data_IF_596258763688
#
_entry.id   IF_596258763688
#
_cell.length_a   1.000
_cell.length_b   1.000
_cell.length_c   1.000
_cell.angle_alpha   90.00
_cell.angle_beta   90.00
_cell.angle_gamma   90.00
#
_symmetry.space_group_name_H-M   'P 1'
#
loop_
_entity.id
_entity.type
_entity.pdbx_description
1 polymer ?
#
# COMPACT_ATOMS: atom_id res chain seq x y z
N UNK A 1 -11.28 7.64 -15.11
CA UNK A 1 -10.75 7.93 -14.00
C UNK A 1 -10.52 9.55 -13.80
N UNK A 2 -9.94 9.55 -14.94
CA UNK A 2 -9.59 11.06 -15.81
C UNK A 2 -10.82 12.04 -15.81
N UNK A 3 -11.72 12.07 -15.51
CA UNK A 3 -12.88 13.07 -15.95
C UNK A 3 -13.29 13.66 -14.77
N UNK A 4 -14.21 14.46 -14.99
CA UNK A 4 -14.49 15.04 -13.33
C UNK A 4 -15.95 14.84 -13.38
N UNK A 5 -16.85 14.02 -13.97
CA UNK A 5 -17.87 13.14 -14.02
C UNK A 5 -17.76 12.24 -14.06
N UNK A 6 -17.52 11.15 -12.47
CA UNK A 6 -17.29 9.71 -12.89
C UNK A 6 -18.60 9.43 -12.89
N UNK A 7 -20.16 9.79 -11.93
CA UNK A 7 -21.34 9.18 -12.87
C UNK A 7 -21.75 9.23 -14.04
N UNK A 8 -21.44 10.29 -14.90
CA UNK A 8 -22.28 10.08 -16.42
C UNK A 8 -20.39 9.27 -17.26
N UNK A 9 -19.87 8.85 -16.64
CA UNK A 9 -18.91 8.27 -17.06
C UNK A 9 -19.11 6.78 -17.25
N UNK A 10 -19.72 6.31 -15.64
CA UNK A 10 -19.81 5.03 -15.68
C UNK A 10 -21.24 4.76 -16.41
N UNK A 11 -22.13 6.03 -16.46
CA UNK A 11 -23.61 5.37 -16.91
C UNK A 11 -23.32 5.40 -18.96
N UNK A 12 -22.22 5.99 -19.30
CA UNK A 12 -22.12 6.18 -20.94
C UNK A 12 -21.43 4.96 -20.96
N UNK A 13 -21.02 4.17 -19.98
CA UNK A 13 -19.72 3.03 -20.16
C UNK A 13 -20.90 2.03 -20.71
N UNK A 14 -20.56 0.75 -22.07
CA UNK A 14 -20.89 -0.17 -22.39
C UNK A 14 -20.96 -1.26 -21.40
N UNK A 15 -21.78 -1.77 -20.98
CA UNK A 15 -22.71 -3.16 -20.50
C UNK A 15 -21.42 -4.38 -21.22
N UNK A 16 -21.00 -4.86 -19.95
CA UNK A 16 -19.78 -6.20 -20.36
C UNK A 16 -20.81 -7.35 -19.93
N UNK A 17 -20.42 -8.05 -20.64
CA UNK A 17 -20.98 -9.76 -20.39
C UNK A 17 -23.04 -9.56 -20.26
N UNK A 18 -23.16 -10.87 -20.42
CA UNK A 18 -24.79 -10.75 -20.01
C UNK A 18 -25.18 -10.39 -18.47
N UNK A 19 -26.28 -9.80 -18.45
CA UNK A 19 -26.76 -9.19 -17.25
C UNK A 19 -27.34 -10.82 -15.99
N UNK A 20 -26.83 -11.00 -14.98
CA UNK A 20 -26.85 -11.85 -14.19
C UNK A 20 -26.28 -13.44 -14.75
N UNK A 21 -25.39 -13.10 -15.32
CA UNK A 21 -24.86 -14.41 -15.93
C UNK A 21 -23.12 -14.47 -15.36
N UNK A 22 -22.65 -13.39 -16.24
CA UNK A 22 -21.29 -13.32 -16.16
C UNK A 22 -20.78 -12.54 -15.06
N UNK A 23 -19.82 -12.99 -14.33
CA UNK A 23 -19.02 -12.10 -13.16
C UNK A 23 -18.22 -11.35 -13.73
N UNK A 24 -18.58 -9.92 -13.09
CA UNK A 24 -17.17 -8.71 -13.68
C UNK A 24 -16.89 -8.00 -12.33
N UNK A 25 -15.87 -8.09 -11.61
CA UNK A 25 -15.53 -7.17 -10.52
C UNK A 25 -15.77 -5.92 -10.93
N UNK A 26 -16.00 -4.58 -10.56
CA UNK A 26 -15.88 -3.73 -10.94
C UNK A 26 -16.31 -2.44 -9.73
N UNK A 27 -15.14 -2.04 -9.34
CA UNK A 27 -15.50 -1.22 -8.10
C UNK A 27 -15.99 0.55 -8.06
N UNK A 28 -16.00 0.91 -9.25
CA UNK A 28 -17.29 2.18 -9.76
C UNK A 28 -18.42 1.73 -9.36
N UNK A 29 -19.24 0.20 -9.34
CA UNK A 29 -20.37 -0.03 -9.01
C UNK A 29 -20.66 0.48 -7.52
N UNK A 30 -19.56 0.28 -6.77
CA UNK A 30 -19.62 0.88 -5.02
C UNK A 30 -19.74 2.04 -5.12
N UNK A 31 -19.28 2.89 -6.39
CA UNK A 31 -19.21 4.46 -5.93
C UNK A 31 -20.61 4.69 -6.43
N UNK A 32 -21.04 4.16 -7.45
CA UNK A 32 -22.46 4.07 -8.09
C UNK A 32 -23.51 4.10 -7.11
N UNK A 33 -23.30 3.49 -5.67
CA UNK A 33 -23.72 3.31 -4.62
C UNK A 33 -23.71 3.65 -3.54
N UNK A 34 -22.46 4.61 -2.94
CA UNK A 34 -22.15 5.77 -2.60
C UNK A 34 -22.76 7.33 -2.99
N UNK A 35 -22.82 7.24 -4.57
CA UNK A 35 -23.87 8.38 -4.98
C UNK A 35 -25.31 8.15 -4.70
N UNK A 36 -25.79 7.11 -4.76
CA UNK A 36 -27.15 6.99 -4.53
C UNK A 36 -27.24 7.08 -2.96
N UNK A 37 -26.82 6.80 -1.90
CA UNK A 37 -26.74 6.97 -0.55
C UNK A 37 -26.74 8.65 -0.60
N UNK A 38 -26.14 9.53 -1.34
CA UNK A 38 -25.62 10.88 -1.08
C UNK A 38 -27.23 11.31 -1.72
N UNK A 39 -27.29 10.98 -2.83
CA UNK A 39 -28.96 11.54 -4.00
C UNK A 39 -29.96 11.35 -2.45
N UNK A 40 -30.10 9.90 -2.48
CA UNK A 40 -31.15 9.84 -1.37
C UNK A 40 -31.41 10.37 -0.04
N UNK A 41 -30.11 10.64 0.68
CA UNK A 41 -30.03 11.30 2.07
C UNK A 41 -29.70 12.89 2.15
N UNK A 42 -28.90 12.76 1.10
CA UNK A 42 -28.59 14.30 0.93
C UNK A 42 -27.07 14.88 1.52
N UNK A 43 -26.81 13.48 2.31
CA UNK A 43 -25.23 12.81 2.67
C UNK A 43 -24.21 12.44 2.49
N UNK A 44 -23.14 12.73 2.91
CA UNK A 44 -22.27 11.73 1.98
C UNK A 44 -21.98 10.60 3.18
N UNK A 45 -20.84 9.59 2.59
CA UNK A 45 -21.28 8.11 3.41
C UNK A 45 -20.65 8.65 4.84
N UNK A 46 -19.40 9.34 4.79
CA UNK A 46 -18.69 9.45 6.22
C UNK A 46 -19.69 10.20 7.33
N UNK A 47 -20.77 11.14 6.67
CA UNK A 47 -21.49 11.51 7.74
C UNK A 47 -23.20 10.74 7.82
N UNK A 48 -23.36 9.89 6.84
CA UNK A 48 -24.30 9.29 6.79
C UNK A 48 -24.06 8.41 7.73
N UNK A 49 -22.71 7.30 7.86
CA UNK A 49 -22.41 6.58 8.65
C UNK A 49 -22.11 6.69 10.19
N UNK A 50 -21.60 8.10 9.65
CA UNK A 50 -21.08 8.31 11.90
C UNK A 50 -21.70 7.62 12.80
N UNK A 51 -23.22 8.67 12.54
CA UNK A 51 -24.02 8.09 13.56
C UNK A 51 -24.76 6.71 13.83
N UNK A 52 -24.52 5.87 12.68
CA UNK A 52 -25.45 4.71 12.36
C UNK A 52 -24.16 3.93 12.90
N UNK A 53 -22.87 3.79 12.50
CA UNK A 53 -22.04 2.42 12.62
C UNK A 53 -20.84 3.15 12.98
N UNK A 54 -20.26 4.13 12.96
CA UNK A 54 -18.79 4.46 13.37
C UNK A 54 -18.98 4.73 14.78
N UNK A 55 -19.94 6.03 15.09
CA UNK A 55 -20.29 6.43 16.88
C UNK A 55 -20.67 5.38 17.90
N UNK A 56 -21.57 4.18 17.08
CA UNK A 56 -21.86 3.14 18.04
C UNK A 56 -20.79 2.29 17.81
N UNK A 57 -19.69 2.14 17.03
CA UNK A 57 -18.22 0.81 17.19
C UNK A 57 -17.48 1.56 18.05
N UNK A 58 -17.17 3.10 18.12
CA UNK A 58 -16.17 4.11 18.90
C UNK A 58 -15.11 4.00 17.56
N UNK A 59 -15.63 4.35 16.49
CA UNK A 59 -14.54 4.35 15.35
C UNK A 59 -14.67 5.97 15.16
N UNK A 60 -12.88 6.49 15.43
CA UNK A 60 -12.91 7.62 15.36
C UNK A 60 -11.82 8.22 13.87
N UNK A 61 -11.40 9.34 13.41
CA UNK A 61 -10.64 9.67 12.56
C UNK A 61 -10.93 8.98 11.48
N UNK A 62 -11.82 8.83 10.83
CA UNK A 62 -12.48 8.53 9.34
C UNK A 62 -11.88 9.49 8.36
N UNK A 63 -11.10 9.31 7.82
CA UNK A 63 -11.35 10.04 6.07
C UNK A 63 -11.16 8.71 5.16
N UNK A 64 -12.41 9.13 4.23
CA UNK A 64 -12.70 8.50 2.75
C UNK A 64 -12.47 9.29 1.64
N UNK A 65 -12.07 8.91 0.92
CA UNK A 65 -11.36 9.72 -0.10
C UNK A 65 -12.84 10.04 -1.28
N UNK A 66 -12.33 11.25 -1.84
CA UNK A 66 -13.42 12.09 -3.08
C UNK A 66 -13.06 11.81 -4.10
N UNK A 67 -14.90 11.65 -5.12
CA UNK A 67 -14.21 11.72 -6.80
C UNK A 67 -14.29 13.36 -6.76
N UNK A 68 -14.23 13.69 -8.17
CA UNK A 68 -14.13 15.04 -8.24
C UNK A 68 -15.64 15.72 -7.80
N UNK A 69 -16.35 15.12 -7.93
CA UNK A 69 -17.91 15.39 -7.73
C UNK A 69 -18.29 15.77 -6.31
N UNK A 70 -16.90 15.25 -5.28
CA UNK A 70 -17.01 15.59 -3.93
C UNK A 70 -18.32 14.26 -2.93
N UNK A 71 -17.99 13.12 -3.90
CA UNK A 71 -19.06 12.28 -3.47
C UNK A 71 -17.62 10.83 -2.85
N UNK A 72 -17.61 10.60 -1.74
CA UNK A 72 -16.97 9.41 -1.23
C UNK A 72 -16.95 8.42 -2.27
N UNK A 73 -15.81 7.50 -2.20
CA UNK A 73 -15.62 6.75 -3.74
C UNK A 73 -16.38 5.38 -3.46
N UNK A 74 -16.58 4.87 -2.04
CA UNK A 74 -17.05 3.97 -1.76
C UNK A 74 -16.82 2.75 -2.23
N UNK A 75 -15.86 2.64 -3.04
CA UNK A 75 -15.34 0.91 -3.65
C UNK A 75 -13.31 0.76 -3.08
N UNK A 76 -13.05 2.33 -2.76
CA UNK A 76 -11.58 2.29 -2.40
C UNK A 76 -11.58 3.27 -1.94
N UNK A 77 -10.57 3.82 -1.41
CA UNK A 77 -9.96 5.03 -0.97
C UNK A 77 -10.58 5.81 0.97
N UNK A 78 -10.65 4.32 1.83
CA UNK A 78 -11.09 3.93 2.80
C UNK A 78 -10.11 4.07 3.80
N UNK A 79 -9.78 5.29 4.96
CA UNK A 79 -8.78 5.15 6.02
C UNK A 79 -9.15 4.82 7.06
N UNK A 80 -8.98 3.53 7.58
CA UNK A 80 -9.53 2.95 8.93
C UNK A 80 -8.38 2.22 9.54
N UNK A 81 -8.03 2.14 10.99
CA UNK A 81 -7.53 1.33 11.69
C UNK A 81 -7.56 -0.06 11.59
N UNK A 82 -6.63 -0.49 12.14
CA UNK A 82 -7.19 -2.25 11.97
C UNK A 82 -8.03 -2.62 12.64
N UNK A 83 -7.63 -2.18 14.22
CA UNK A 83 -8.51 -2.26 15.00
C UNK A 83 -9.89 -2.12 14.85
N UNK A 84 -10.39 -0.83 14.21
CA UNK A 84 -11.86 -0.59 13.74
C UNK A 84 -12.24 -1.10 12.97
N UNK A 85 -11.50 -1.57 11.86
CA UNK A 85 -12.03 -2.44 10.75
C UNK A 85 -12.38 -4.05 11.87
N UNK A 86 -12.02 -4.22 12.60
CA UNK A 86 -12.09 -5.26 13.18
C UNK A 86 -13.44 -5.60 13.93
N UNK A 87 -13.57 -3.83 14.71
CA UNK A 87 -15.14 -3.98 15.20
C UNK A 87 -15.97 -4.03 14.45
N UNK A 88 -15.99 -3.54 12.99
CA UNK A 88 -16.84 -4.03 11.56
C UNK A 88 -17.16 -5.23 11.25
N UNK A 89 -16.11 -6.34 11.40
CA UNK A 89 -16.15 -7.33 11.22
C UNK A 89 -16.74 -8.20 12.33
N UNK A 90 -16.37 -7.81 13.12
CA UNK A 90 -16.87 -8.39 14.72
C UNK A 90 -18.70 -8.09 14.70
N UNK A 91 -19.18 -7.07 14.17
CA UNK A 91 -20.56 -6.51 14.76
C UNK A 91 -21.18 -7.53 13.03
N UNK A 92 -20.49 -7.41 11.71
CA UNK A 92 -20.98 -8.41 11.45
C UNK A 92 -21.12 -10.44 11.40
N UNK A 93 -20.33 -10.16 12.13
CA UNK A 93 -20.04 -11.59 12.66
C UNK A 93 -21.14 -11.89 13.40
N UNK A 94 -21.35 -10.98 14.59
CA UNK A 94 -22.62 -11.42 15.80
C UNK A 94 -23.76 -10.56 14.64
N UNK A 95 -23.95 -10.98 13.48
CA UNK A 95 -25.25 -10.77 12.72
C UNK A 95 -25.87 -9.42 13.48
N UNK A 96 -25.17 -8.45 13.06
CA UNK A 96 -25.42 -6.46 12.97
C UNK A 96 -25.96 -6.52 14.37
N UNK A 97 -25.27 -7.06 15.64
CA UNK A 97 -24.97 -6.88 17.24
C UNK A 97 -23.70 -5.85 17.37
N UNK A 98 -23.87 -4.91 18.33
CA UNK A 98 -23.00 -4.14 18.98
C UNK A 98 -23.33 -4.36 20.28
N UNK A 99 -22.86 -4.46 21.17
CA UNK A 99 -22.81 -4.19 23.18
C UNK A 99 -24.11 -4.37 23.21
N UNK A 100 -25.00 -5.34 22.88
CA UNK A 100 -26.30 -5.69 22.93
C UNK A 100 -27.47 -4.66 22.16
N UNK A 101 -26.84 -3.72 20.98
CA UNK A 101 -27.85 -3.07 20.27
C UNK A 101 -27.57 -2.91 18.93
N UNK A 102 -28.93 -3.56 18.46
CA UNK A 102 -28.96 -3.93 16.84
C UNK A 102 -28.34 -2.73 15.56
N UNK A 103 -26.90 -3.06 15.02
CA UNK A 103 -27.19 -1.84 14.03
C UNK A 103 -27.55 -1.79 13.02
N UNK A 104 -27.16 -3.24 12.19
CA UNK A 104 -28.10 -3.88 11.25
C UNK A 104 -28.65 -5.07 10.97
N UNK A 105 -30.02 -5.31 10.35
CA UNK A 105 -30.99 -6.13 10.25
C UNK A 105 -29.92 -7.69 9.95
N UNK A 106 -30.32 -8.86 10.87
CA UNK A 106 -29.67 -9.79 10.79
C UNK A 106 -30.25 -10.72 9.30
N UNK A 107 -31.31 -10.47 8.61
CA UNK A 107 -31.84 -10.89 7.83
C UNK A 107 -30.75 -10.15 6.56
N UNK A 108 -30.34 -8.81 6.98
CA UNK A 108 -29.71 -8.38 5.75
C UNK A 108 -28.41 -8.84 5.57
N UNK A 109 -27.89 -8.85 6.40
CA UNK A 109 -26.37 -9.92 6.52
C UNK A 109 -26.41 -10.79 6.15
N UNK A 110 -27.04 -11.99 6.56
CA UNK A 110 -27.26 -12.80 5.99
C UNK A 110 -26.97 -13.51 4.91
N UNK A 111 -28.27 -12.67 4.31
CA UNK A 111 -27.93 -12.41 2.54
C UNK A 111 -27.21 -11.79 1.96
N UNK A 112 -26.45 -10.73 2.76
CA UNK A 112 -25.03 -10.07 2.17
C UNK A 112 -23.84 -11.12 1.98
N UNK A 113 -23.82 -11.96 3.33
CA UNK A 113 -22.83 -12.83 3.55
C UNK A 113 -23.09 -14.25 2.66
N UNK A 114 -24.20 -13.93 1.89
CA UNK A 114 -24.53 -15.60 0.88
C UNK A 114 -23.95 -15.51 -0.18
N UNK A 115 -23.76 -16.81 -0.91
CA UNK A 115 -23.16 -16.68 -2.28
C UNK A 115 -24.61 -16.23 -2.96
N UNK A 116 -24.13 -15.05 -3.71
CA UNK A 116 -25.37 -14.82 -5.17
C UNK A 116 -24.61 -15.02 -6.62
N UNK A 117 -23.06 -14.58 -6.47
CA UNK A 117 -22.55 -15.15 -7.66
C UNK A 117 -20.81 -15.61 -7.94
N UNK A 118 -20.87 -16.80 -8.43
CA UNK A 118 -19.60 -17.53 -8.30
C UNK A 118 -18.35 -16.91 -9.51
N UNK A 119 -17.13 -16.09 -9.27
CA UNK A 119 -16.72 -15.67 -9.91
C UNK A 119 -15.42 -16.84 -10.55
N UNK A 120 -15.24 -16.15 -11.68
CA UNK A 120 -14.23 -16.94 -12.49
C UNK A 120 -12.63 -17.69 -11.13
N UNK A 121 -12.37 -18.40 -11.59
CA UNK A 121 -10.97 -19.32 -11.06
C UNK A 121 -9.53 -18.99 -10.47
N UNK A 122 -9.67 -17.61 -11.70
CA UNK A 122 -8.71 -16.69 -11.54
C UNK A 122 -9.03 -15.79 -10.28
N UNK A 123 -9.95 -15.64 -9.80
CA UNK A 123 -10.29 -15.30 -8.26
C UNK A 123 -10.54 -15.59 -6.92
N UNK A 124 -9.86 -16.60 -7.19
CA UNK A 124 -9.19 -17.74 -6.07
C UNK A 124 -10.65 -18.84 -5.57
N UNK A 125 -10.82 -19.43 -4.72
CA UNK A 125 -11.83 -20.15 -4.08
C UNK A 125 -13.05 -19.80 -3.08
N UNK A 126 -13.47 -18.35 -3.99
CA UNK A 126 -14.62 -18.04 -3.01
C UNK A 126 -15.73 -17.82 -3.76
N UNK A 127 -16.73 -17.22 -3.24
CA UNK A 127 -18.24 -16.72 -4.03
C UNK A 127 -18.46 -15.47 -3.79
N UNK A 128 -19.15 -14.75 -4.02
CA UNK A 128 -19.52 -13.35 -4.01
C UNK A 128 -21.06 -13.22 -3.25
N UNK A 129 -20.98 -12.66 -2.33
CA UNK A 129 -22.52 -12.10 -1.99
C UNK A 129 -22.23 -10.80 -2.46
N UNK A 130 -23.07 -9.70 -1.45
CA UNK A 130 -23.17 -8.36 -1.61
C UNK A 130 -22.11 -7.46 -1.63
N UNK A 131 -21.55 -7.06 -1.81
CA UNK A 131 -19.47 -6.66 -2.00
C UNK A 131 -19.00 -7.26 -0.95
N UNK A 132 -19.39 -8.60 -0.55
CA UNK A 132 -18.62 -9.70 0.48
C UNK A 132 -18.24 -11.08 -0.62
N UNK A 133 -16.90 -11.04 -0.13
CA UNK A 133 -16.57 -12.59 -0.90
C UNK A 133 -16.76 -13.69 0.21
N UNK A 134 -17.39 -14.50 -0.37
CA UNK A 134 -17.29 -15.89 0.98
C UNK A 134 -16.90 -16.98 0.87
N UNK A 135 -16.52 -17.80 1.69
CA UNK A 135 -15.46 -18.89 1.12
C UNK A 135 -15.98 -19.88 1.10
N UNK A 136 -15.86 -20.68 -0.09
CA UNK A 136 -16.51 -22.16 -0.78
C UNK A 136 -16.09 -23.01 0.11
N UNK A 137 -15.22 -23.63 0.90
CA UNK A 137 -14.85 -24.67 1.84
C UNK A 137 -14.84 -24.27 3.41
N UNK A 138 -14.90 -23.27 3.55
CA UNK A 138 -14.48 -22.74 5.02
C UNK A 138 -15.57 -21.86 5.34
N UNK A 139 -16.69 -22.06 6.60
CA UNK A 139 -17.67 -20.81 6.45
C UNK A 139 -16.79 -19.11 7.24
N UNK A 140 -16.83 -18.95 5.95
CA UNK A 140 -15.70 -17.79 6.13
C UNK A 140 -16.82 -16.23 4.96
N UNK A 141 -16.39 -15.39 5.77
CA UNK A 141 -16.60 -13.94 4.72
C UNK A 141 -15.54 -13.65 4.97
N UNK A 142 -15.10 -12.20 3.54
CA UNK A 142 -13.86 -11.55 3.64
C UNK A 142 -14.61 -10.15 3.21
N UNK A 143 -14.24 -9.26 3.60
CA UNK A 143 -13.58 -8.00 3.27
C UNK A 143 -12.34 -7.70 2.37
N UNK A 144 -12.17 -8.19 1.01
CA UNK A 144 -10.86 -8.06 0.14
C UNK A 144 -10.24 -6.80 -0.92
N UNK A 145 -9.56 -6.05 0.31
CA UNK A 145 -8.82 -4.93 -0.70
C UNK A 145 -7.19 -5.49 -1.21
N UNK A 146 -7.22 -4.50 -1.97
CA UNK A 146 -5.81 -4.84 -3.08
C UNK A 146 -4.95 -4.54 -2.02
N UNK A 147 -3.66 -5.71 -2.97
CA UNK A 147 -2.51 -4.96 -1.58
C UNK A 147 -2.22 -5.92 -0.82
N UNK A 148 -3.64 -6.49 0.04
CA UNK A 148 -3.38 -7.17 1.44
C UNK A 148 -4.19 -6.15 2.62
N UNK A 149 -5.15 -5.58 2.40
CA UNK A 149 -6.50 -4.45 2.99
C UNK A 149 -7.09 -5.78 2.74
N UNK A 150 -7.04 -6.37 3.82
CA UNK A 150 -8.02 -7.48 4.14
C UNK A 150 -9.10 -7.46 5.90
N UNK A 151 -10.20 -7.89 5.86
CA UNK A 151 -10.24 -8.47 6.98
C UNK A 151 -11.36 -10.33 6.51
N UNK A 152 -10.60 -10.85 7.32
CA UNK A 152 -11.01 -12.44 7.42
C UNK A 152 -11.73 -12.89 8.44
N UNK A 153 -13.30 -13.36 7.97
CA UNK A 153 -13.88 -13.62 9.51
C UNK A 153 -14.02 -15.44 9.63
N UNK A 154 -13.52 -15.92 9.95
CA UNK A 154 -14.21 -17.16 10.35
C UNK A 154 -14.84 -17.43 11.17
N UNK A 155 -16.41 -17.29 10.60
CA UNK A 155 -17.52 -18.15 11.39
C UNK A 155 -17.58 -18.78 12.95
N UNK A 156 -17.32 -20.11 11.89
CA UNK A 156 -17.21 -21.29 13.20
C UNK A 156 -16.29 -21.29 14.27
N UNK A 157 -14.98 -20.45 13.84
CA UNK A 157 -14.31 -20.22 15.46
C UNK A 157 -13.97 -19.24 16.09
N UNK A 158 -14.95 -18.13 15.46
CA UNK A 158 -15.34 -16.67 16.10
C UNK A 158 -13.85 -15.52 15.93
N UNK A 159 -13.22 -16.31 15.24
CA UNK A 159 -11.98 -15.52 14.88
C UNK A 159 -11.80 -14.09 13.50
N UNK A 160 -11.17 -13.68 13.78
CA UNK A 160 -11.35 -12.40 12.92
C UNK A 160 -9.54 -11.81 12.89
N UNK A 161 -9.28 -11.77 11.39
CA UNK A 161 -8.22 -11.81 10.88
C UNK A 161 -7.87 -10.05 9.59
N UNK A 162 -7.31 -9.02 10.58
CA UNK A 162 -7.13 -7.71 9.59
C UNK A 162 -5.92 -7.93 9.32
N UNK A 163 -5.24 -7.39 8.26
CA UNK A 163 -4.41 -7.00 7.69
C UNK A 163 -4.12 -5.27 6.77
N UNK A 164 -3.15 -4.42 7.04
CA UNK A 164 -3.48 -3.58 6.18
C UNK A 164 -1.86 -3.79 5.82
N UNK A 165 -1.61 -4.15 4.62
CA UNK A 165 -0.34 -4.50 4.54
C UNK A 165 -0.09 -3.85 2.81
N UNK A 166 1.56 -3.70 2.31
CA UNK A 166 1.94 -3.52 0.76
C UNK A 166 2.32 -4.94 0.19
N UNK A 167 1.26 -5.74 0.09
CA UNK A 167 1.79 -7.44 -0.58
C UNK A 167 2.25 -6.76 -1.71
N UNK A 168 2.99 -7.75 -2.55
CA UNK A 168 3.16 -7.46 -4.04
C UNK A 168 1.88 -8.20 -4.85
N UNK A 169 1.15 -9.01 -3.70
CA UNK A 169 -0.25 -9.34 -4.73
C UNK A 169 -1.57 -8.95 -4.28
N UNK A 170 -2.08 -8.87 -5.91
CA UNK A 170 -3.41 -8.09 -6.23
C UNK A 170 -4.19 -8.47 -5.30
N UNK A 171 -4.64 -9.63 -5.09
CA UNK A 171 -5.75 -10.00 -4.51
C UNK A 171 -5.96 -11.59 -3.81
N UNK A 172 -7.11 -12.03 -3.61
CA UNK A 172 -7.12 -13.43 -2.85
C UNK A 172 -6.03 -14.40 -3.13
N UNK A 173 -5.36 -14.67 -3.95
CA UNK A 173 -4.22 -16.03 -3.99
C UNK A 173 -2.74 -15.44 -3.40
N UNK A 174 -2.83 -14.75 -2.32
CA UNK A 174 -1.78 -14.19 -1.38
C UNK A 174 -1.50 -15.73 -0.69
N UNK A 175 0.06 -15.94 -0.21
CA UNK A 175 0.32 -16.63 0.80
C UNK A 175 -0.26 -16.55 1.94
N UNK A 176 -0.31 -15.30 2.37
CA UNK A 176 -1.32 -14.76 4.04
C UNK A 176 -2.90 -15.43 3.68
N UNK A 177 -3.80 -15.69 2.46
CA UNK A 177 -4.88 -15.95 2.89
C UNK A 177 -4.39 -17.30 2.92
N UNK A 178 -3.79 -18.50 2.26
CA UNK A 178 -3.19 -19.85 2.36
C UNK A 178 -2.83 -19.96 3.56
N UNK A 179 -1.98 -19.41 4.41
CA UNK A 179 -2.14 -19.81 5.64
C UNK A 179 -2.92 -19.37 6.82
N UNK A 180 -3.57 -18.29 6.54
CA UNK A 180 -4.74 -18.28 7.62
C UNK A 180 -5.75 -19.45 7.39
N UNK A 181 -6.43 -19.67 6.09
CA UNK A 181 -7.28 -20.87 5.92
C UNK A 181 -5.98 -22.22 6.62
N UNK A 182 -5.12 -22.54 6.31
CA UNK A 182 -4.82 -23.87 6.62
C UNK A 182 -4.43 -23.90 8.24
N UNK A 183 -4.32 -22.13 9.20
CA UNK A 183 -4.54 -22.48 10.44
C UNK A 183 -5.55 -22.02 11.49
N UNK A 184 -6.22 -21.41 10.83
CA UNK A 184 -7.56 -21.28 11.69
C UNK A 184 -8.75 -21.74 10.56
N UNK A 185 -9.01 -22.33 9.49
CA UNK A 185 -10.05 -22.99 8.78
C UNK A 185 -10.65 -23.32 9.62
N UNK A 186 -10.42 -24.36 10.91
CA UNK A 186 -10.60 -25.02 11.36
C UNK A 186 -11.43 -24.67 13.43
N UNK A 187 -12.46 -25.06 13.61
CA UNK A 187 -12.74 -24.41 15.02
C UNK A 187 -11.45 -25.15 15.71
N UNK A 188 -11.52 -24.26 16.50
CA UNK A 188 -10.54 -24.65 18.14
C UNK A 188 -10.86 -25.69 18.56
N UNK A 189 -10.43 -26.93 18.89
CA UNK A 189 -11.35 -28.36 19.60
C UNK A 189 -11.49 -27.72 21.21
N UNK A 190 -10.62 -27.10 21.78
CA UNK A 190 -10.56 -26.77 23.31
C UNK A 190 -10.17 -25.19 23.78
N UNK A 191 -10.62 -24.81 24.65
CA UNK A 191 -10.11 -23.72 25.30
C UNK A 191 -8.48 -23.60 25.31
N UNK A 192 -8.34 -22.59 24.95
CA UNK A 192 -6.23 -21.89 24.72
C UNK A 192 -6.23 -22.27 26.10
N UNK A 193 -5.33 -22.73 26.48
CA UNK A 193 -4.87 -22.70 27.72
C UNK A 193 -3.76 -21.29 27.90
N UNK A 194 -3.36 -20.61 29.23
CA UNK A 194 -2.47 -19.91 29.36
C UNK A 194 -1.13 -20.19 29.20
N UNK A 195 -0.48 -19.48 27.90
CA UNK A 195 1.33 -20.19 28.00
C UNK A 195 1.89 -18.42 27.89
N UNK A 196 2.38 -18.39 29.01
CA UNK A 196 3.24 -17.09 29.27
C UNK A 196 4.51 -16.89 28.77
N UNK A 197 5.12 -18.56 28.17
CA UNK A 197 6.22 -18.25 27.26
C UNK A 197 5.72 -18.06 25.89
N UNK A 198 4.73 -18.48 25.17
CA UNK A 198 3.88 -18.21 24.19
C UNK A 198 4.01 -16.75 24.05
N UNK A 199 3.58 -16.25 25.02
CA UNK A 199 2.97 -14.58 24.93
C UNK A 199 4.12 -13.53 25.02
N UNK A 200 5.26 -14.49 25.37
CA UNK A 200 6.32 -13.18 25.90
C UNK A 200 7.47 -13.27 24.42
N UNK A 201 7.65 -14.41 23.70
CA UNK A 201 7.69 -14.39 22.71
C UNK A 201 6.70 -13.93 21.75
N UNK A 202 5.68 -13.63 21.83
CA UNK A 202 5.06 -12.90 20.81
C UNK A 202 4.94 -11.47 20.50
N UNK A 203 5.28 -11.32 21.94
CA UNK A 203 5.71 -9.75 22.67
C UNK A 203 6.69 -9.61 22.23
N UNK A 204 7.69 -10.10 21.75
CA UNK A 204 9.18 -10.00 21.33
C UNK A 204 8.94 -9.59 20.19
N UNK A 205 8.57 -10.90 19.22
CA UNK A 205 8.28 -10.48 17.79
C UNK A 205 7.70 -9.12 17.42
N UNK A 206 6.64 -8.57 18.25
CA UNK A 206 6.13 -7.88 17.89
C UNK A 206 7.11 -6.34 18.00
N UNK A 207 7.36 -6.59 19.09
CA UNK A 207 8.49 -5.26 18.80
C UNK A 207 9.72 -5.41 18.18
N UNK A 208 10.27 -6.57 17.56
CA UNK A 208 11.40 -6.42 16.44
C UNK A 208 10.64 -5.91 15.08
N UNK A 209 8.78 -6.24 14.98
CA UNK A 209 8.39 -5.75 13.65
C UNK A 209 7.96 -4.35 13.50
N UNK A 210 7.72 -3.87 15.46
CA UNK A 210 7.33 -2.76 15.61
C UNK A 210 8.51 -1.20 15.37
N UNK A 211 9.71 -2.11 15.77
CA UNK A 211 11.15 -0.89 15.31
C UNK A 211 12.12 -2.14 14.75
N UNK A 212 11.58 -2.41 13.17
CA UNK A 212 12.53 -3.24 12.45
C UNK A 212 13.60 -2.50 11.96
N UNK A 213 14.74 -2.77 12.73
CA UNK A 213 16.46 -2.68 12.48
C UNK A 213 16.95 -3.37 11.15
N UNK A 214 17.47 -2.74 10.46
CA UNK A 214 18.20 -3.51 9.37
C UNK A 214 18.63 -4.40 9.99
N UNK A 215 19.18 -5.51 9.45
CA UNK A 215 20.26 -6.60 10.16
C UNK A 215 21.65 -5.93 9.93
N UNK A 216 22.43 -5.89 11.07
CA UNK A 216 23.93 -5.05 11.85
C UNK A 216 24.65 -5.66 10.66
N UNK A 217 25.62 -5.17 9.92
CA UNK A 217 26.73 -6.20 9.47
C UNK A 217 26.95 -6.94 10.31
N UNK A 218 27.40 -7.97 10.54
CA UNK A 218 28.07 -9.40 11.44
C UNK A 218 28.36 -8.15 12.70
N UNK A 219 28.38 -9.18 13.69
CA UNK A 219 29.09 -8.51 14.82
C UNK A 219 30.60 -8.72 15.16
N UNK A 220 30.91 -9.27 14.48
CA UNK A 220 32.70 -9.17 14.49
C UNK A 220 33.25 -7.83 14.53
N UNK A 221 33.02 -6.82 13.23
CA UNK A 221 32.96 -5.78 12.86
C UNK A 221 32.92 -4.85 13.92
N UNK A 222 32.16 -4.55 14.67
CA UNK A 222 31.73 -3.46 15.85
C UNK A 222 32.61 -3.75 17.05
N UNK A 223 33.08 -4.76 17.45
CA UNK A 223 34.06 -4.71 18.35
C UNK A 223 35.48 -4.55 18.21
N UNK A 224 36.35 -4.23 17.10
CA UNK A 224 37.14 -4.08 16.22
C UNK A 224 37.25 -2.58 16.26
N UNK A 225 36.18 -2.23 16.00
CA UNK A 225 36.00 -1.00 15.55
C UNK A 225 36.20 -0.02 17.24
N UNK A 226 35.43 -0.20 17.89
CA UNK A 226 35.21 0.36 19.63
C UNK A 226 36.76 0.06 20.16
N UNK A 227 38.25 -0.58 19.54
CA UNK A 227 39.39 -0.56 20.21
C UNK A 227 40.09 0.54 19.50
N UNK A 228 40.27 0.99 18.24
CA UNK A 228 40.99 1.51 17.41
C UNK A 228 40.07 3.06 17.47
N UNK A 229 40.56 3.71 18.16
CA UNK A 229 39.76 5.27 18.26
C UNK A 229 39.96 6.21 16.89
N UNK A 230 40.07 5.88 15.56
CA UNK A 230 40.25 6.38 14.32
C UNK A 230 39.08 6.29 13.80
N UNK A 231 37.76 7.03 13.68
CA UNK A 231 36.75 6.79 13.33
C UNK A 231 37.30 6.58 11.91
N UNK A 232 36.98 5.05 10.88
CA UNK A 232 37.37 4.59 9.63
C UNK A 232 36.10 5.46 8.71
N UNK A 233 36.73 6.08 7.88
CA UNK A 233 35.52 6.38 6.84
C UNK A 233 34.53 5.38 6.82
N UNK A 234 33.09 5.72 7.05
CA UNK A 234 32.06 5.08 6.33
C UNK A 234 31.65 5.08 4.92
N UNK A 235 30.98 4.21 4.28
CA UNK A 235 30.57 4.62 2.57
C UNK A 235 29.04 5.31 2.61
N UNK A 236 28.78 5.47 3.89
CA UNK A 236 28.18 7.21 4.34
C UNK A 236 28.80 8.47 4.11
N UNK A 237 30.07 8.46 4.37
CA UNK A 237 30.64 9.64 4.58
C UNK A 237 30.75 10.29 2.88
N UNK A 238 30.80 9.17 2.25
CA UNK A 238 31.09 9.87 0.62
C UNK A 238 29.79 10.69 -0.01
N UNK A 239 29.02 10.46 0.85
CA UNK A 239 27.44 11.26 0.13
C UNK A 239 27.16 12.58 1.22
N UNK A 240 28.20 12.95 2.03
CA UNK A 240 27.50 13.98 2.95
C UNK A 240 27.81 15.09 3.16
N UNK A 241 26.83 16.41 2.73
CA UNK A 241 27.41 17.43 2.41
C UNK A 241 27.16 17.35 0.52
N UNK A 242 27.41 16.78 -0.17
CA UNK A 242 27.70 16.90 -1.52
C UNK A 242 26.06 16.70 -1.94
N UNK A 243 25.78 17.57 -2.65
CA UNK A 243 24.50 18.00 -3.94
C UNK A 243 24.22 16.99 -4.84
N UNK A 244 23.67 15.97 -5.27
CA UNK A 244 24.07 14.99 -6.66
C UNK A 244 22.36 15.66 -7.10
N UNK A 245 23.09 16.60 -8.58
CA UNK A 245 21.80 17.25 -9.54
C UNK A 245 21.64 16.25 -10.48
N UNK A 246 20.60 16.39 -10.85
CA UNK A 246 19.88 15.25 -12.19
C UNK A 246 21.04 15.96 -13.82
N UNK A 247 21.61 15.30 -14.48
CA UNK A 247 22.02 15.67 -15.80
C UNK A 247 21.28 15.64 -16.60
N UNK A 248 20.52 14.50 -16.78
CA UNK A 248 18.75 14.43 -17.41
C UNK A 248 17.92 15.12 -17.87
N UNK A 249 17.40 15.10 -18.80
CA UNK A 249 16.26 15.67 -18.93
C UNK A 249 15.20 15.43 -18.02
N UNK A 250 14.67 16.40 -17.11
CA UNK A 250 13.67 16.26 -15.92
C UNK A 250 12.49 15.47 -16.21
N UNK A 251 12.61 14.34 -15.66
CA UNK A 251 11.35 12.96 -16.08
C UNK A 251 10.36 13.51 -15.33
N UNK A 252 8.89 13.50 -15.85
CA UNK A 252 7.49 13.99 -15.05
C UNK A 252 7.39 13.05 -14.30
N UNK A 253 6.90 12.93 -13.34
CA UNK A 253 6.25 11.53 -12.57
C UNK A 253 7.23 10.57 -11.98
N UNK A 254 9.16 11.08 -11.89
CA UNK A 254 10.33 10.87 -11.04
C UNK A 254 9.91 11.76 -10.19
N UNK A 255 9.80 10.94 -9.02
CA UNK A 255 9.84 11.86 -7.66
C UNK A 255 9.77 11.13 -6.48
N UNK A 256 9.45 11.83 -5.21
CA UNK A 256 9.83 10.99 -3.91
C UNK A 256 8.83 10.20 -3.48
N UNK A 257 7.51 10.41 -4.12
CA UNK A 257 5.83 9.85 -4.15
C UNK A 257 5.90 8.82 -5.10
N UNK A 258 5.78 7.31 -5.30
CA UNK A 258 5.81 6.26 -5.76
C UNK A 258 4.48 6.63 -6.91
N UNK A 259 5.10 6.36 -8.18
CA UNK A 259 3.98 6.25 -9.68
C UNK A 259 2.67 6.33 -9.53
N UNK A 260 2.32 4.84 -8.73
CA UNK A 260 0.79 4.16 -8.31
C UNK A 260 0.42 5.08 -7.65
N UNK A 261 0.73 5.82 -5.67
CA UNK A 261 0.35 6.48 -5.43
C UNK A 261 -0.40 7.92 -6.16
N UNK A 262 0.92 8.65 -7.24
CA UNK A 262 0.73 9.81 -7.49
C UNK A 262 -0.97 9.32 -8.69
N UNK A 263 -1.01 8.30 -9.46
CA UNK A 263 -1.83 7.85 -10.11
C UNK A 263 -2.78 7.63 -9.30
N UNK A 264 -3.18 7.37 -7.95
CA UNK A 264 -4.43 7.24 -7.36
C UNK A 264 -5.12 8.29 -6.56
N UNK A 265 -4.16 9.32 -6.31
CA UNK A 265 -4.19 10.15 -5.38
C UNK A 265 -4.38 11.52 -6.98
N UNK A 266 -3.97 11.19 -7.85
CA UNK A 266 -4.45 12.01 -8.95
C UNK A 266 -3.02 13.72 -8.92
N UNK A 267 -1.79 13.11 -8.03
CA UNK A 267 -1.03 14.27 -7.56
C UNK A 267 0.60 13.69 -8.44
N UNK A 268 0.51 13.97 -8.89
CA UNK A 268 1.94 14.36 -10.22
C UNK A 268 3.21 14.95 -9.84
N UNK A 269 4.37 14.54 -9.21
CA UNK A 269 5.94 15.19 -9.34
C UNK A 269 5.85 15.69 -10.79
N UNK A 270 6.37 16.78 -11.18
CA UNK A 270 6.89 17.64 -12.18
C UNK A 270 8.09 17.16 -12.28
N UNK A 271 8.98 16.09 -11.76
CA UNK A 271 10.58 15.24 -11.73
C UNK A 271 11.11 16.01 -10.64
N UNK A 272 12.32 14.95 -10.20
CA UNK A 272 13.59 15.15 -9.60
C UNK A 272 14.56 15.89 -10.04
N UNK A 273 15.10 16.61 -9.59
CA UNK A 273 16.14 17.82 -10.25
C UNK A 273 17.12 17.63 -9.21
N UNK A 274 17.55 17.98 -7.89
CA UNK A 274 18.57 17.18 -6.81
C UNK A 274 18.38 16.60 -5.67
N UNK A 275 19.16 15.94 -4.97
CA UNK A 275 18.92 15.60 -3.34
C UNK A 275 20.17 15.61 -3.08
N UNK A 276 20.28 15.91 -1.82
CA UNK A 276 21.31 15.79 -0.86
C UNK A 276 21.33 15.62 0.81
N UNK A 277 21.90 15.19 1.36
CA UNK A 277 22.14 14.51 2.62
C UNK A 277 23.27 15.44 3.37
N UNK A 278 22.57 15.46 4.75
CA UNK A 278 23.23 15.96 6.00
C UNK A 278 22.89 15.28 7.39
N UNK A 279 24.13 15.84 7.84
CA UNK A 279 23.58 15.02 9.41
C UNK A 279 23.12 16.41 10.02
N UNK A 280 21.60 15.20 10.97
CA UNK A 280 21.49 16.37 11.48
C UNK A 280 21.77 16.92 12.44
N UNK A 281 21.19 18.20 12.69
CA UNK A 281 21.39 19.15 14.38
C UNK A 281 21.49 18.66 15.77
N UNK A 282 20.44 17.57 15.50
CA UNK A 282 20.14 16.49 16.49
C UNK A 282 21.42 16.01 17.51
N UNK A 283 21.12 15.58 19.00
CA UNK A 283 22.48 15.08 19.36
C UNK A 283 22.20 13.40 19.52
N UNK A 284 21.76 12.66 17.89
CA UNK A 284 22.29 11.49 17.94
C UNK A 284 22.57 11.56 16.44
N UNK A 285 24.03 10.99 16.63
CA UNK A 285 24.87 10.70 15.71
C UNK A 285 24.02 9.82 14.39
N UNK A 286 22.66 9.14 14.75
CA UNK A 286 22.00 8.03 13.32
C UNK A 286 20.67 8.84 12.12
N UNK A 287 20.86 10.18 13.09
CA UNK A 287 19.73 11.03 12.71
C UNK A 287 19.98 12.00 10.98
N UNK A 288 19.80 12.11 10.32
CA UNK A 288 20.37 12.74 8.51
C UNK A 288 19.00 13.40 8.19
N UNK A 289 19.54 14.83 7.43
CA UNK A 289 18.45 15.62 6.98
C UNK A 289 18.52 15.24 5.18
N UNK A 290 17.44 14.88 5.10
CA UNK A 290 17.40 15.01 3.81
C UNK A 290 16.99 15.48 2.60
N UNK A 291 17.62 16.12 2.03
CA UNK A 291 16.81 17.37 0.94
C UNK A 291 16.40 16.78 -0.45
N UNK A 292 15.20 16.88 -0.98
CA UNK A 292 15.45 16.38 -2.60
C UNK A 292 14.61 17.62 -3.02
N UNK A 293 15.20 18.29 -3.80
CA UNK A 293 14.49 19.06 -5.27
C UNK A 293 13.81 18.62 -6.35
N UNK A 294 12.07 18.67 -6.17
CA UNK A 294 11.58 18.10 -7.40
C UNK A 294 11.42 19.60 -8.66
N UNK A 295 10.70 19.26 -9.46
CA UNK A 295 11.21 20.84 -10.25
C UNK A 295 10.13 21.92 -9.74
N UNK A 296 8.86 21.51 -8.99
CA UNK A 296 7.58 22.12 -8.41
C UNK A 296 8.04 22.25 -6.81
N UNK A 297 8.57 21.65 -6.08
CA UNK A 297 8.57 21.85 -4.80
C UNK A 297 10.25 21.17 -4.33
N UNK A 298 10.44 21.33 -2.79
CA UNK A 298 11.15 20.90 -2.17
C UNK A 298 11.22 20.67 -1.08
N UNK A 299 11.25 18.98 -0.76
CA UNK A 299 10.94 17.87 0.42
C UNK A 299 12.41 18.08 1.30
N UNK A 300 12.00 18.49 2.90
CA UNK A 300 13.30 18.33 4.00
C UNK A 300 12.38 17.98 4.52
N UNK A 301 12.95 15.98 5.16
CA UNK A 301 12.75 15.12 5.85
C UNK A 301 13.75 14.67 6.68
N UNK A 302 13.56 14.28 8.20
CA UNK A 302 14.61 13.14 8.83
C UNK A 302 14.63 11.68 8.21
N UNK A 303 15.46 11.32 8.33
CA UNK A 303 15.92 9.62 7.67
C UNK A 303 17.04 8.89 8.82
N UNK A 304 16.84 8.25 9.42
CA UNK A 304 17.90 6.67 10.68
C UNK A 304 19.05 6.24 9.40
N UNK A 305 19.85 6.31 10.34
CA UNK A 305 21.22 5.46 9.63
C UNK A 305 20.69 3.95 10.46
N UNK A 306 20.37 3.30 9.07
CA UNK A 306 19.79 1.58 9.65
C UNK A 306 18.67 1.39 10.57
N UNK A 307 17.85 2.29 10.71
CA UNK A 307 16.34 2.82 11.50
C UNK A 307 15.61 3.40 10.65
N UNK A 308 14.42 3.40 10.55
CA UNK A 308 13.20 3.82 10.46
C UNK A 308 12.84 5.49 11.33
N UNK A 309 12.63 6.44 11.05
CA UNK A 309 12.45 7.69 11.02
C UNK A 309 10.96 8.52 10.79
N UNK A 310 9.95 8.42 11.16
CA UNK A 310 8.54 8.84 10.68
C UNK A 310 8.79 10.69 10.66
N UNK A 311 8.30 10.94 9.84
CA UNK A 311 8.08 12.38 9.58
C UNK A 311 6.65 12.70 8.47
N UNK A 312 6.30 13.73 9.05
CA UNK A 312 5.47 14.16 7.84
C UNK A 312 5.90 14.83 6.48
N UNK A 313 5.57 14.48 5.71
CA UNK A 313 5.99 15.02 4.42
C UNK A 313 4.76 15.70 3.64
N UNK A 314 4.60 16.98 2.86
CA UNK A 314 3.75 17.24 2.17
C UNK A 314 3.97 17.69 0.84
N UNK A 315 3.25 16.66 -0.41
CA UNK A 315 3.01 16.71 -1.53
C UNK A 315 2.07 17.56 -1.99
N UNK A 316 1.76 18.95 -2.65
CA UNK A 316 1.19 19.26 -3.36
C UNK A 316 0.47 19.91 -2.21
N UNK A 317 0.12 20.27 -0.71
CA UNK A 317 -0.75 20.39 0.12
C UNK A 317 -1.48 18.85 0.62
N UNK A 318 -1.02 18.12 0.26
CA UNK A 318 -1.63 16.66 0.75
C UNK A 318 -0.06 15.50 1.70
N UNK A 319 -0.65 15.56 3.16
CA UNK A 319 0.00 15.28 3.88
C UNK A 319 0.71 13.76 4.35
N UNK A 320 1.42 12.78 3.79
CA UNK A 320 1.45 11.59 3.91
C UNK A 320 2.53 11.57 5.56
N UNK A 321 2.37 10.41 6.46
CA UNK A 321 3.64 10.05 7.33
C UNK A 321 4.49 9.33 6.57
N UNK A 322 5.41 9.83 6.24
CA UNK A 322 6.52 9.04 5.67
C UNK A 322 7.10 8.73 6.84
N UNK A 323 7.87 6.57 6.82
CA UNK A 323 9.12 6.47 7.54
C UNK A 323 10.17 6.48 6.54
N UNK A 324 11.39 6.68 6.75
CA UNK A 324 12.29 6.87 5.84
C UNK A 324 13.63 6.56 7.09
N UNK A 325 14.05 5.66 6.34
CA UNK A 325 15.49 5.39 6.78
C UNK A 325 16.92 5.58 5.18
N UNK A 326 18.22 5.37 5.92
CA UNK A 326 19.46 5.64 4.83
C UNK A 326 19.81 4.61 5.43
N UNK A 327 20.88 3.82 4.45
CA UNK A 327 21.91 2.44 4.26
C UNK A 327 22.88 3.39 3.37
N UNK A 328 24.11 3.12 4.12
CA UNK A 328 25.54 2.80 2.87
C UNK A 328 26.30 1.77 2.94
N UNK A 329 26.11 1.14 1.75
CA UNK A 329 27.20 -0.23 1.53
C UNK A 329 27.94 0.15 0.70
N UNK A 330 28.83 -0.97 0.13
CA UNK A 330 29.43 -0.93 -0.98
C UNK A 330 29.08 -2.09 -1.80
N UNK A 331 28.61 -1.74 -2.59
CA UNK A 331 28.40 -2.98 -3.88
C UNK A 331 29.46 -4.12 -4.24
N UNK A 332 29.36 -4.91 -5.19
CA UNK A 332 30.19 -6.25 -5.91
C UNK A 332 31.14 -5.41 -6.39
N UNK A 333 31.07 -4.35 -6.58
CA UNK A 333 32.15 -4.24 -7.97
C UNK A 333 33.11 -3.02 -6.71
N UNK A 334 32.88 -2.79 -5.70
CA UNK A 334 33.46 -1.88 -4.29
C UNK A 334 32.73 -0.32 -4.41
N UNK A 335 32.18 -0.04 -5.19
CA UNK A 335 31.56 1.70 -4.93
C UNK A 335 30.69 1.38 -3.85
N UNK A 336 30.57 3.05 -3.46
CA UNK A 336 29.93 3.48 -2.60
C UNK A 336 28.45 3.62 -2.73
N UNK A 337 27.48 3.17 -2.05
CA UNK A 337 26.25 2.80 -2.52
C UNK A 337 25.38 3.33 -1.28
N UNK A 338 24.75 4.46 -1.20
CA UNK A 338 23.81 5.32 -0.55
C UNK A 338 22.14 4.09 -0.98
N UNK A 339 21.38 3.99 0.09
CA UNK A 339 20.21 3.81 -0.12
C UNK A 339 19.61 4.46 0.61
N UNK A 340 18.31 5.13 -0.15
CA UNK A 340 17.12 5.72 0.92
C UNK A 340 16.20 5.01 0.61
N UNK A 341 15.18 4.90 1.65
CA UNK A 341 13.59 3.70 1.90
C UNK A 341 12.81 4.56 2.51
N UNK A 342 11.78 4.28 1.97
CA UNK A 342 10.33 5.07 2.24
C UNK A 342 9.66 4.32 2.29
N UNK A 343 8.71 4.50 3.40
CA UNK A 343 7.31 3.69 3.76
C UNK A 343 6.47 4.67 3.82
N UNK A 344 5.55 4.62 2.56
CA UNK A 344 4.19 5.02 3.36
C UNK A 344 3.12 4.89 3.94
N UNK A 345 3.21 5.24 5.50
CA UNK A 345 2.76 4.11 6.39
C UNK A 345 0.88 3.94 5.98
N UNK A 346 0.70 5.35 5.48
CA UNK A 346 -1.24 5.39 5.56
C UNK A 346 -1.52 4.24 4.32
N UNK A 347 -0.37 4.08 3.39
CA UNK A 347 -0.89 3.12 2.17
C UNK A 347 -0.23 1.98 2.06
N UNK A 348 -0.38 0.98 0.68
CA UNK A 348 0.82 0.52 0.57
C UNK A 348 1.94 0.52 0.07
N UNK A 349 2.58 1.71 -0.48
CA UNK A 349 3.55 1.79 -1.22
C UNK A 349 4.55 2.19 -0.74
N UNK A 350 6.02 2.08 -1.17
CA UNK A 350 7.49 1.91 -1.11
C UNK A 350 7.87 3.19 -1.54
N UNK A 351 8.78 3.71 -1.64
CA UNK A 351 9.86 4.25 -2.57
C UNK A 351 11.18 3.86 -1.87
N UNK A 352 11.85 3.46 -2.89
CA UNK A 352 13.47 3.07 -2.67
C UNK A 352 13.77 4.10 -3.53
N UNK A 353 15.43 4.91 -2.88
CA UNK A 353 16.27 5.53 -4.49
C UNK A 353 17.95 4.95 -3.38
N UNK A 354 18.08 4.50 -4.55
CA UNK A 354 19.75 4.17 -4.99
C UNK A 354 20.48 4.83 -5.14
N UNK A 355 21.76 5.16 -4.86
CA UNK A 355 22.42 6.30 -5.63
C UNK A 355 23.84 5.38 -5.61
N UNK A 356 24.36 5.68 -6.41
CA UNK A 356 25.52 4.80 -6.69
C UNK A 356 26.89 5.26 -7.36
N UNK A 357 27.83 6.03 -6.29
CA UNK A 357 29.03 6.71 -6.81
C UNK A 357 30.00 5.27 -7.44
N UNK A 358 30.00 4.91 -8.92
CA UNK A 358 30.90 4.50 -9.96
C UNK A 358 31.48 5.59 -10.93
N UNK A 359 31.68 4.68 -12.02
CA UNK A 359 32.18 5.73 -12.61
C UNK A 359 31.94 6.92 -13.51
N UNK A 360 30.62 6.84 -13.14
CA UNK A 360 29.23 7.85 -13.51
C UNK A 360 28.14 7.22 -12.26
N UNK A 361 27.70 9.02 -11.85
CA UNK A 361 27.13 8.55 -10.48
C UNK A 361 25.16 9.00 -11.03
N UNK A 362 25.03 7.20 -10.52
CA UNK A 362 23.28 6.83 -11.47
C UNK A 362 22.78 6.56 -9.97
N UNK A 363 21.57 7.11 -10.36
CA UNK A 363 20.27 6.91 -9.54
C UNK A 363 19.39 6.31 -9.40
N UNK A 364 18.49 4.79 -9.03
CA UNK A 364 17.94 4.30 -9.61
C UNK A 364 16.78 4.60 -9.09
N UNK A 365 15.55 4.66 -8.80
CA UNK A 365 14.53 5.07 -8.48
C UNK A 365 13.25 3.59 -8.57
N UNK A 366 13.11 3.48 -7.75
CA UNK A 366 12.40 2.04 -7.09
C UNK A 366 10.85 2.05 -6.19
N UNK A 367 10.17 1.25 -6.65
CA UNK A 367 8.40 1.00 -6.02
C UNK A 367 7.86 -0.02 -5.57
N UNK A 368 7.56 0.03 -4.55
CA UNK A 368 7.15 -1.46 -4.00
C UNK A 368 5.21 -1.11 -3.92
N UNK A 369 4.55 -2.06 -4.23
CA UNK A 369 4.35 -3.18 -5.35
C UNK A 369 4.19 -2.63 -6.25
N UNK A 370 5.52 -3.34 -7.12
CA UNK A 370 6.04 -2.81 -8.74
C UNK A 370 5.68 -4.51 -9.61
N UNK A 371 6.09 -5.51 -8.84
CA UNK A 371 6.36 -6.48 -9.50
C UNK A 371 4.92 -7.21 -9.21
N UNK A 372 4.25 -6.69 -8.20
CA UNK A 372 3.41 -8.10 -7.84
C UNK A 372 1.87 -7.15 -8.39
N UNK A 373 1.70 -6.19 -9.11
CA UNK A 373 0.84 -5.83 -10.31
C UNK A 373 0.91 -6.56 -11.19
N UNK A 374 0.20 -8.31 -10.77
CA UNK A 374 0.86 -9.22 -11.66
C UNK A 374 -0.13 -9.25 -12.95
N UNK A 375 0.49 -9.34 -13.90
CA UNK A 375 0.04 -9.09 -15.20
C UNK A 375 -1.60 -9.62 -15.26
N UNK A 376 -2.41 -10.11 -14.25
CA UNK A 376 -3.87 -9.92 -14.48
C UNK A 376 -4.68 -8.34 -13.96
N UNK A 377 -4.12 -8.00 -12.77
CA UNK A 377 -4.43 -6.56 -12.30
C UNK A 377 -4.13 -5.63 -13.48
N UNK A 378 -2.87 -5.70 -13.66
CA UNK A 378 -2.19 -4.85 -14.85
C UNK A 378 -3.24 -5.01 -16.35
N UNK A 379 -3.21 -6.22 -16.75
CA UNK A 379 -3.92 -6.48 -17.51
C UNK A 379 -5.38 -6.04 -18.17
N UNK A 380 -5.88 -6.04 -16.54
CA UNK A 380 -7.48 -5.17 -16.81
C UNK A 380 -7.16 -3.86 -16.93
N UNK A 381 -6.52 -3.33 -16.43
CA UNK A 381 -5.77 -1.87 -17.17
C UNK A 381 -5.72 -1.38 -18.27
N UNK A 382 -4.39 -2.45 -18.59
CA UNK A 382 -4.04 -2.39 -20.35
C UNK A 382 -5.42 -2.76 -21.04
N UNK A 383 -5.99 -3.59 -20.94
CA UNK A 383 -7.20 -4.28 -21.32
C UNK A 383 -8.10 -2.62 -21.66
N UNK A 384 -8.20 -1.91 -20.59
CA UNK A 384 -8.76 -0.59 -20.88
C UNK A 384 -7.92 0.03 -21.63
N UNK A 385 -7.29 0.40 -21.58
CA UNK A 385 -6.44 1.30 -22.91
C UNK A 385 -6.17 0.76 -24.14
N UNK A 386 -6.32 -0.96 -23.92
CA UNK A 386 -6.03 -1.27 -25.31
C UNK A 386 -7.10 -1.43 -26.22
N UNK A 387 -8.34 -0.63 -26.10
CA UNK A 387 -9.86 -0.26 -26.59
C UNK A 387 -9.74 0.66 -27.24
N UNK A 388 -8.80 1.46 -26.96
CA UNK A 388 -8.78 2.32 -28.10
C UNK A 388 -7.99 1.97 -29.34
N UNK A 389 -8.45 2.26 -30.70
CA UNK A 389 -7.92 1.50 -31.71
C UNK A 389 -6.51 1.43 -32.71
N UNK A 390 -6.03 2.43 -31.83
CA UNK A 390 -4.45 2.84 -31.86
C UNK A 390 -3.44 1.58 -31.02
N UNK A 391 -4.11 0.85 -29.77
CA UNK A 391 -3.37 0.36 -28.74
C UNK A 391 -3.85 -1.01 -29.19
N UNK A 392 -5.12 -1.33 -29.67
CA UNK A 392 -5.89 -2.76 -29.25
C UNK A 392 -5.52 -3.93 -30.37
N UNK A 393 -4.57 -3.41 -31.59
CA UNK A 393 -3.28 -3.88 -32.57
C UNK A 393 -2.38 -4.66 -31.49
N UNK A 394 -1.66 -4.02 -30.53
CA UNK A 394 -0.73 -4.52 -30.19
C UNK A 394 -0.74 -5.03 -28.95
N UNK A 395 -1.79 -5.02 -28.24
CA UNK A 395 -2.33 -5.91 -27.10
C UNK A 395 -2.24 -7.38 -27.22
N UNK A 396 -2.29 -7.82 -28.29
CA UNK A 396 -2.61 -9.26 -28.60
C UNK A 396 -1.23 -9.89 -29.24
N UNK A 397 -0.32 -9.08 -28.77
CA UNK A 397 1.38 -9.36 -29.24
C UNK A 397 1.88 -9.73 -27.97
N UNK A 398 1.79 -9.32 -27.24
CA UNK A 398 2.18 -8.54 -25.98
C UNK A 398 2.54 -9.98 -24.92
N UNK A 399 3.38 -10.95 -25.27
CA UNK A 399 3.60 -12.34 -24.46
C UNK A 399 3.81 -11.80 -22.75
N UNK A 400 3.36 -12.57 -21.77
CA UNK A 400 3.94 -12.31 -20.40
C UNK A 400 5.40 -11.51 -20.03
N UNK A 401 6.48 -12.13 -20.93
CA UNK A 401 8.04 -11.32 -20.18
C UNK A 401 7.91 -9.75 -21.00
N UNK A 402 7.49 -9.86 -22.29
CA UNK A 402 7.27 -8.42 -22.62
C UNK A 402 6.81 -7.62 -21.40
N UNK A 403 5.52 -8.00 -21.15
CA UNK A 403 4.59 -7.45 -19.91
C UNK A 403 5.61 -6.68 -18.39
N UNK A 404 6.22 -8.27 -18.50
CA UNK A 404 6.58 -8.13 -17.26
C UNK A 404 8.12 -6.62 -17.15
N UNK A 405 8.34 -6.59 -18.61
CA UNK A 405 9.53 -5.57 -19.04
C UNK A 405 9.17 -4.01 -18.62
N UNK A 406 7.73 -4.23 -19.66
CA UNK A 406 7.35 -2.86 -19.31
C UNK A 406 7.02 -2.46 -18.02
N UNK A 407 6.59 -3.20 -17.66
CA UNK A 407 6.02 -2.79 -15.76
C UNK A 407 7.73 -2.82 -15.30
N UNK A 408 8.30 -3.17 -15.16
CA UNK A 408 9.86 -3.14 -14.59
C UNK A 408 10.46 -1.77 -14.96
N UNK A 409 10.20 -0.97 -16.59
CA UNK A 409 10.63 0.07 -16.84
C UNK A 409 10.15 0.72 -16.76
N UNK A 410 8.68 0.95 -16.86
CA UNK A 410 7.80 1.83 -16.06
C UNK A 410 7.87 2.47 -14.50
N UNK A 411 8.54 1.33 -13.87
CA UNK A 411 8.54 1.44 -12.18
C UNK A 411 9.76 1.71 -11.22
N UNK A 412 10.88 1.20 -12.60
CA UNK A 412 12.07 1.32 -12.19
C UNK A 412 12.64 2.44 -12.96
N UNK A 413 13.35 3.17 -12.71
CA UNK A 413 14.10 4.43 -13.50
C UNK A 413 15.47 4.96 -12.90
N UNK A 414 16.54 4.78 -13.79
CA UNK A 414 17.69 5.54 -13.57
C UNK A 414 17.92 6.74 -14.18
N UNK A 415 18.32 7.39 -13.20
CA UNK A 415 18.42 8.98 -13.61
C UNK A 415 20.40 9.58 -13.51
N UNK A 416 20.66 9.29 -14.38
CA UNK A 416 22.46 10.50 -14.50
C UNK A 416 22.50 11.61 -13.38
N UNK A 417 23.49 11.57 -12.29
CA UNK A 417 23.67 12.98 -11.59
C UNK A 417 25.17 13.15 -11.33
N UNK A 418 25.52 14.16 -11.67
CA UNK A 418 26.54 14.79 -11.10
C UNK A 418 26.69 15.37 -10.10
N UNK A 419 27.38 14.58 -8.73
CA UNK A 419 28.07 15.19 -7.40
C UNK A 419 28.87 17.39 -7.70
N UNK A 420 27.97 17.83 -7.35
CA UNK A 420 28.26 18.78 -6.56
C UNK A 420 28.93 19.07 -5.76
N UNK A 421 30.41 19.39 -6.02
CA UNK A 421 31.41 19.08 -4.49
C UNK A 421 31.59 20.75 -4.30
N UNK A 422 30.39 21.54 -3.86
CA UNK A 422 30.88 22.98 -3.57
C UNK A 422 31.81 22.95 -1.92
#
# INVERSE_FOLDING_TARGET
>A
MTTPDWQSEFMNSLTRGTVNTDFNYNSLNTYMLAAIVRRKTGKGLVEYLTPRLFEPLDIKNIYWEKSPEGIEKGGWGLYIRPEDFAKIGLMVQNGGTWNGKRLISSAWLEQAVSPHATPPAECGDFNYGYQIWTGRRANTFLFNGMLGQNLLCFRSSGLIIVSNAGNDESFQQSNYFRYALKHFGKPFSASLQPDSAAVSRLESVIRDIKDPHFPAATGKQRLLSRLFARRQPTPLDSFLGVTFTVDDEVAPSTGLMPKMLQAFENNYSEGFVSFTIEKSSSEKDDEFIVTVVEADETHRFTAGENRYIRTGIDFHGQKYLVASAVRAAKDEDGFDVLTLDMLYLETPFRRRIRLTLGRTAGMEFTERPAEGFSVIGFKGVVDEFAKTPVIGSAAGLLENDIWRSVIKTTFTRTLHVIPDNT
#
